data_IF_289993363565
#
_entry.id   IF_289993363565
#
_cell.length_a   1.000
_cell.length_b   1.000
_cell.length_c   1.000
_cell.angle_alpha   90.00
_cell.angle_beta   90.00
_cell.angle_gamma   90.00
#
_symmetry.space_group_name_H-M   'P 1'
#
loop_
_entity.id
_entity.type
_entity.pdbx_description
1 polymer ?
#
# COMPACT_ATOMS: atom_id res chain seq x y z
N UNK A 1 12.08 -10.41 -7.59
CA UNK A 1 11.00 -9.83 -7.95
C UNK A 1 10.58 -8.40 -8.42
N UNK A 2 10.34 -7.87 -9.15
CA UNK A 2 9.67 -6.40 -9.54
C UNK A 2 8.21 -6.01 -9.27
N UNK A 3 7.97 -5.13 -8.71
CA UNK A 3 6.66 -4.61 -8.67
C UNK A 3 5.65 -5.06 -9.84
N UNK A 4 5.58 -5.59 -10.89
CA UNK A 4 4.68 -6.30 -11.87
C UNK A 4 4.89 -7.57 -11.32
N UNK A 5 5.68 -8.28 -11.20
CA UNK A 5 5.51 -10.03 -10.62
C UNK A 5 5.05 -9.71 -9.08
N UNK A 6 5.50 -9.09 -8.37
CA UNK A 6 5.20 -8.78 -6.98
C UNK A 6 3.56 -8.30 -7.09
N UNK A 7 3.19 -7.00 -7.52
CA UNK A 7 1.72 -6.82 -7.56
C UNK A 7 0.68 -8.68 -7.43
N UNK A 8 0.59 -9.81 -8.50
CA UNK A 8 -0.27 -10.28 -8.62
C UNK A 8 0.12 -11.60 -7.66
N UNK A 9 1.35 -11.70 -7.58
CA UNK A 9 1.78 -13.20 -6.34
C UNK A 9 1.19 -12.24 -4.91
N UNK A 10 1.39 -11.44 -4.38
CA UNK A 10 0.79 -10.41 -3.06
C UNK A 10 -0.56 -10.77 -3.41
N UNK A 11 -0.92 -10.71 -4.61
CA UNK A 11 -2.76 -10.68 -4.68
C UNK A 11 -3.12 -11.80 -4.41
N UNK A 12 -2.51 -13.00 -4.92
CA UNK A 12 -2.93 -14.80 -5.22
C UNK A 12 -2.88 -15.38 -3.54
N UNK A 13 -1.42 -14.60 -3.12
CA UNK A 13 -1.42 -15.29 -1.60
C UNK A 13 -2.46 -14.52 -0.83
N UNK A 14 -2.74 -13.24 -0.63
CA UNK A 14 -3.96 -12.49 -0.09
C UNK A 14 -5.33 -13.20 -0.13
N UNK A 15 -5.91 -13.12 -1.55
CA UNK A 15 -7.23 -13.92 -1.68
C UNK A 15 -7.03 -15.42 -0.90
N UNK A 16 -6.04 -16.20 -1.12
CA UNK A 16 -5.90 -17.33 -0.27
C UNK A 16 -6.10 -17.26 0.97
N UNK A 17 -5.16 -16.22 1.56
CA UNK A 17 -5.52 -16.28 3.05
C UNK A 17 -6.48 -15.63 3.58
N UNK A 18 -7.27 -14.96 2.81
CA UNK A 18 -8.50 -14.30 3.06
C UNK A 18 -9.55 -15.74 2.90
N UNK A 19 -9.62 -16.29 1.39
CA UNK A 19 -10.31 -17.45 1.93
C UNK A 19 -10.40 -18.51 3.08
N UNK A 20 -8.87 -18.69 3.19
CA UNK A 20 -8.90 -19.84 4.28
C UNK A 20 -8.68 -18.98 5.72
N UNK A 21 -8.74 -17.90 6.08
CA UNK A 21 -9.25 -17.41 7.57
C UNK A 21 -10.88 -17.37 7.70
N UNK A 22 -11.58 -17.35 6.78
CA UNK A 22 -12.64 -17.87 6.55
C UNK A 22 -13.29 -19.15 6.82
N UNK A 23 -12.68 -19.85 7.34
CA UNK A 23 -12.76 -21.17 7.65
C UNK A 23 -12.78 -21.47 9.23
N UNK A 24 -13.13 -21.94 9.69
CA UNK A 24 -13.34 -22.53 11.14
C UNK A 24 -12.94 -23.92 11.49
N UNK A 25 -11.70 -24.27 11.00
CA UNK A 25 -11.00 -25.47 11.87
C UNK A 25 -9.39 -25.15 11.53
N UNK A 26 -8.80 -25.74 12.75
CA UNK A 26 -7.97 -25.70 13.39
C UNK A 26 -6.49 -25.95 12.39
N UNK A 27 -7.04 -26.75 11.01
CA UNK A 27 -5.74 -27.10 10.19
C UNK A 27 -6.22 -25.56 9.80
N UNK A 28 -6.61 -24.76 8.92
CA UNK A 28 -6.86 -23.59 8.48
C UNK A 28 -6.42 -22.31 8.95
N UNK A 29 -6.67 -22.30 10.55
CA UNK A 29 -6.06 -21.62 11.47
C UNK A 29 -4.68 -21.96 11.36
N UNK A 30 -4.13 -22.86 11.20
CA UNK A 30 -2.37 -23.24 10.93
C UNK A 30 -1.99 -22.45 9.49
N UNK A 31 -2.73 -22.86 8.84
CA UNK A 31 -2.76 -22.60 7.24
C UNK A 31 -2.62 -20.88 7.10
N UNK A 32 -3.30 -20.54 7.68
CA UNK A 32 -3.76 -18.96 7.74
C UNK A 32 -2.51 -18.74 8.25
N UNK A 33 -1.77 -18.32 9.42
CA UNK A 33 -0.53 -18.05 9.84
C UNK A 33 0.38 -18.59 9.32
N UNK A 34 0.80 -19.45 8.58
CA UNK A 34 1.72 -20.44 7.53
C UNK A 34 1.87 -19.50 6.46
N UNK A 35 0.63 -18.62 5.81
CA UNK A 35 0.35 -17.62 4.51
C UNK A 35 0.79 -16.29 4.88
N UNK A 36 0.47 -15.76 6.05
CA UNK A 36 0.56 -14.51 6.51
C UNK A 36 2.40 -14.53 6.86
N UNK A 37 2.98 -15.89 7.28
CA UNK A 37 4.18 -15.52 7.75
C UNK A 37 4.93 -15.50 6.13
N UNK A 38 4.47 -16.58 5.05
CA UNK A 38 5.29 -16.28 3.91
C UNK A 38 4.71 -14.93 3.30
N UNK A 39 3.77 -13.98 2.95
CA UNK A 39 3.74 -12.72 2.62
C UNK A 39 4.64 -11.80 3.59
N UNK A 40 4.88 -12.02 4.93
CA UNK A 40 5.39 -11.03 5.84
C UNK A 40 7.01 -11.00 5.18
N UNK A 41 7.50 -12.40 4.67
CA UNK A 41 8.59 -12.97 4.26
C UNK A 41 8.96 -12.27 3.03
N UNK A 42 8.35 -12.07 1.75
CA UNK A 42 8.16 -11.86 0.61
C UNK A 42 8.23 -10.31 0.64
N UNK A 43 7.53 -9.70 1.96
CA UNK A 43 7.27 -8.18 1.66
C UNK A 43 8.79 -7.58 2.18
N UNK A 44 9.69 -8.31 3.37
CA UNK A 44 10.47 -8.19 3.74
C UNK A 44 11.79 -8.73 3.17
N UNK A 45 12.22 -9.56 1.91
CA UNK A 45 13.16 -9.99 1.27
C UNK A 45 13.13 -9.02 -0.43
N UNK A 46 11.92 -8.67 -0.92
CA UNK A 46 11.71 -7.57 -1.91
C UNK A 46 12.41 -6.32 -1.94
N UNK A 47 12.81 -5.61 -2.81
CA UNK A 47 13.43 -4.35 -3.02
C UNK A 47 11.68 -3.73 -2.21
N UNK A 48 12.73 -2.87 -1.71
CA UNK A 48 11.48 -1.64 -1.00
C UNK A 48 10.79 -0.73 -1.58
N UNK A 49 11.16 -0.12 -2.93
CA UNK A 49 10.53 0.51 -3.99
C UNK A 49 9.49 -0.14 -4.92
N UNK A 50 10.18 -1.41 -5.12
CA UNK A 50 8.86 -2.66 -5.75
C UNK A 50 7.97 -3.01 -4.56
N UNK A 51 7.67 -2.92 -3.70
CA UNK A 51 7.04 -3.26 -2.35
C UNK A 51 6.05 -2.35 -2.61
N UNK A 52 6.08 -1.00 -1.96
CA UNK A 52 5.44 -0.07 -1.87
C UNK A 52 4.50 0.05 -3.17
N UNK A 53 5.34 0.31 -4.39
CA UNK A 53 4.68 0.33 -5.77
C UNK A 53 3.54 -0.67 -6.16
N UNK A 54 4.19 -2.35 -5.72
CA UNK A 54 3.09 -3.58 -6.13
C UNK A 54 1.95 -3.19 -5.08
N UNK A 55 1.98 -2.84 -3.89
CA UNK A 55 1.06 -2.32 -2.63
C UNK A 55 0.26 -1.66 -2.98
N UNK A 56 0.51 -0.32 -3.29
CA UNK A 56 -0.31 0.94 -3.85
C UNK A 56 -1.13 0.76 -5.19
N UNK A 57 -0.21 0.07 -6.40
CA UNK A 57 -1.03 -0.88 -7.07
C UNK A 57 -2.13 -1.58 -6.96
N UNK A 58 -2.01 -2.53 -5.52
CA UNK A 58 -2.90 -3.06 -5.37
C UNK A 58 -4.38 -2.81 -4.79
N UNK A 59 -3.86 -1.65 -4.15
CA UNK A 59 -4.93 -0.41 -3.31
C UNK A 59 -5.49 0.52 -4.20
N UNK A 60 -4.88 0.33 -5.83
CA UNK A 60 -6.15 1.15 -6.75
C UNK A 60 -6.67 -0.19 -6.82
N UNK A 61 -6.61 -1.05 -7.53
CA UNK A 61 -7.50 -1.67 -8.03
C UNK A 61 -8.20 -2.54 -7.19
N UNK A 62 -7.84 -2.87 -5.93
CA UNK A 62 -9.21 -3.24 -4.74
C UNK A 62 -9.83 -1.99 -4.48
N UNK A 63 -9.94 -0.82 -4.74
CA UNK A 63 -10.59 -0.13 -4.10
C UNK A 63 -11.15 0.85 -5.62
N UNK A 64 -10.70 0.72 -6.56
CA UNK A 64 -11.43 1.15 -8.00
C UNK A 64 -12.81 1.44 -7.78
N UNK A 65 -13.11 0.08 -7.82
CA UNK A 65 -14.64 -0.22 -7.42
C UNK A 65 -15.12 -0.83 -6.18
N UNK A 66 -16.50 -0.25 -6.05
CA UNK A 66 -16.90 0.15 -4.68
C UNK A 66 -17.62 -1.16 -4.64
N UNK A 67 -18.20 -1.87 -5.11
CA UNK A 67 -19.23 -3.04 -4.98
C UNK A 67 -18.98 -3.96 -4.19
N UNK A 68 -18.09 -4.39 -4.22
CA UNK A 68 -17.51 -5.90 -3.34
C UNK A 68 -16.96 -6.28 -2.72
N UNK A 69 -17.84 -7.13 -2.43
CA UNK A 69 -17.48 -7.39 -0.66
C UNK A 69 -15.83 -8.02 -0.46
N UNK A 70 -16.06 -8.78 -1.49
CA UNK A 70 -14.73 -9.50 -1.84
C UNK A 70 -13.44 -8.66 -1.85
N UNK A 71 -13.42 -7.68 -2.63
CA UNK A 71 -12.60 -6.71 -2.77
C UNK A 71 -12.12 -5.50 -1.65
N UNK A 72 -13.03 -5.82 -0.53
CA UNK A 72 -13.31 -4.47 0.96
C UNK A 72 -12.04 -5.50 1.00
N UNK A 73 -12.27 -6.27 1.28
CA UNK A 73 -11.83 -7.82 2.76
C UNK A 73 -10.14 -7.48 1.54
N UNK A 74 -10.31 -7.53 0.94
CA UNK A 74 -8.50 -7.30 -0.07
C UNK A 74 -7.73 -6.25 0.20
N UNK A 75 -8.92 -5.29 0.21
CA UNK A 75 -8.20 -3.95 0.40
C UNK A 75 -7.78 -4.05 1.68
N UNK A 76 -8.31 -4.38 2.38
CA UNK A 76 -8.21 -4.25 3.83
C UNK A 76 -6.50 -4.95 4.13
N UNK A 77 -6.91 -6.05 3.81
CA UNK A 77 -5.37 -6.67 3.86
C UNK A 77 -4.08 -6.43 3.49
N UNK A 78 -4.37 -5.25 2.07
CA UNK A 78 -3.35 -4.61 1.44
C UNK A 78 -2.83 -3.43 2.23
N UNK A 79 -4.07 -2.78 2.92
CA UNK A 79 -3.40 -1.81 4.00
C UNK A 79 -2.86 -2.33 5.39
N UNK A 80 -3.25 -3.45 5.51
CA UNK A 80 -2.36 -4.02 6.90
C UNK A 80 -0.74 -3.88 6.55
N UNK A 81 -0.76 -4.88 5.29
CA UNK A 81 0.59 -4.76 4.98
C UNK A 81 1.43 -3.52 4.48
N UNK A 82 0.46 -2.58 3.81
CA UNK A 82 1.26 -0.94 4.20
C UNK A 82 1.52 -0.84 5.68
N UNK A 83 0.50 -0.91 6.45
CA UNK A 83 1.10 0.00 7.46
C UNK A 83 2.80 -1.20 8.33
N UNK A 84 2.27 -2.48 7.84
CA UNK A 84 3.44 -2.89 8.03
C UNK A 84 4.58 -2.71 8.11
N UNK A 85 4.68 -2.24 6.49
CA UNK A 85 6.20 -1.79 6.00
C UNK A 85 6.73 -0.43 6.48
N UNK A 86 5.44 0.13 6.43
CA UNK A 86 5.47 1.80 6.82
C UNK A 86 6.18 2.19 8.49
N UNK A 87 5.97 0.66 8.97
CA UNK A 87 6.43 1.28 10.28
C UNK A 87 8.04 0.60 9.77
N UNK A 88 8.53 0.35 9.07
CA UNK A 88 10.18 0.33 8.92
C UNK A 88 10.52 1.27 7.88
N UNK A 89 9.65 2.09 7.29
CA UNK A 89 10.44 2.87 6.38
C UNK A 89 11.42 3.83 6.64
N UNK A 90 11.31 4.65 7.91
CA UNK A 90 12.32 5.40 8.57
C UNK A 90 14.18 4.71 8.26
N UNK A 91 14.16 3.57 9.13
CA UNK A 91 14.96 2.54 8.75
C UNK A 91 15.35 2.13 7.04
N UNK A 92 14.52 2.20 6.55
CA UNK A 92 14.24 1.57 4.81
C UNK A 92 15.28 2.40 3.94
N UNK A 93 14.92 3.84 4.94
CA UNK A 93 15.31 5.15 3.85
C UNK A 93 16.62 5.15 4.19
N UNK A 94 17.39 4.95 5.55
CA UNK A 94 18.32 5.64 5.89
C UNK A 94 19.46 4.20 5.01
N UNK A 95 18.95 3.14 4.99
CA UNK A 95 19.90 1.55 4.53
C UNK A 95 19.68 1.62 3.00
N UNK A 96 18.84 2.75 2.47
CA UNK A 96 18.38 2.82 0.75
C UNK A 96 18.19 1.93 -0.08
N UNK A 97 16.79 1.28 1.00
CA UNK A 97 16.43 0.27 0.41
C UNK A 97 15.01 0.90 -0.06
N UNK A 98 14.52 1.98 0.28
CA UNK A 98 13.86 2.73 -0.43
C UNK A 98 14.22 4.03 -0.81
N UNK A 99 13.96 4.55 -1.35
CA UNK A 99 14.25 6.10 -2.58
C UNK A 99 12.93 6.46 -2.63
N UNK A 100 13.46 7.93 -2.13
CA UNK A 100 12.03 8.54 -1.69
C UNK A 100 11.22 8.88 -2.71
N UNK A 101 12.15 9.20 -4.37
CA UNK A 101 11.34 9.69 -5.31
C UNK A 101 10.33 8.75 -6.15
N UNK A 102 11.11 7.25 -5.27
CA UNK A 102 10.49 6.05 -6.08
C UNK A 102 9.08 6.22 -5.17
N UNK A 103 8.92 6.05 -3.97
CA UNK A 103 8.02 6.18 -3.14
C UNK A 103 7.05 7.27 -3.03
N UNK A 104 7.52 8.21 -3.29
CA UNK A 104 6.43 9.25 -3.85
C UNK A 104 5.48 9.38 -5.28
N UNK A 105 6.50 8.61 -5.71
CA UNK A 105 5.86 8.22 -7.59
C UNK A 105 4.93 7.37 -7.36
N UNK A 106 5.30 6.50 -6.27
CA UNK A 106 4.09 5.07 -6.20
C UNK A 106 2.51 5.63 -5.80
N UNK A 107 2.98 6.90 -4.67
CA UNK A 107 1.88 7.60 -3.13
C UNK A 107 0.61 8.72 -5.08
N UNK A 108 1.85 9.41 -5.40
CA UNK A 108 1.12 10.39 -6.41
C UNK A 108 -0.12 9.46 -7.58
N UNK A 109 0.52 8.24 -8.32
CA UNK A 109 -0.19 7.05 -9.00
C UNK A 109 -1.24 6.75 -7.81
N UNK A 110 -0.93 6.76 -6.77
CA UNK A 110 -2.59 6.44 -6.34
C UNK A 110 -3.75 7.89 -6.15
N UNK A 111 -3.08 8.59 -5.56
CA UNK A 111 -4.08 9.96 -5.74
C UNK A 111 -4.10 10.11 -7.36
N UNK A 112 -3.69 10.02 -8.25
CA UNK A 112 -3.95 9.86 -9.86
C UNK A 112 -5.11 9.31 -10.34
N UNK A 113 -4.89 7.90 -9.67
CA UNK A 113 -5.84 6.72 -9.99
C UNK A 113 -7.20 7.31 -8.84
N UNK A 114 -7.72 7.77 -7.77
CA UNK A 114 -8.70 8.14 -7.07
C UNK A 114 -8.15 8.95 -6.23
N UNK A 115 -8.56 10.51 -6.83
CA UNK A 115 -8.25 11.83 -6.17
C UNK A 115 -8.81 11.81 -4.98
N UNK A 116 -8.00 12.62 -3.83
CA UNK A 116 -8.50 13.08 -2.68
C UNK A 116 -9.81 13.76 -2.39
N UNK A 117 -10.33 14.26 -3.24
CA UNK A 117 -11.69 14.66 -3.44
C UNK A 117 -12.80 14.00 -3.54
N UNK A 118 -12.33 12.36 -3.86
CA UNK A 118 -13.33 11.07 -4.40
C UNK A 118 -13.62 10.47 -2.80
N UNK A 119 -12.12 10.35 -2.61
CA UNK A 119 -12.47 9.69 -0.80
C UNK A 119 -12.75 10.30 0.26
N UNK A 120 -12.71 12.04 0.33
CA UNK A 120 -13.88 12.14 0.84
C UNK A 120 -15.64 12.42 0.74
N UNK A 121 -15.76 12.09 -0.46
CA UNK A 121 -16.85 11.53 -0.82
C UNK A 121 -17.27 10.13 -0.15
N UNK A 122 -16.58 9.25 -0.13
CA UNK A 122 -16.91 8.17 -0.23
C UNK A 122 -16.76 8.01 1.46
N UNK A 123 -16.17 8.78 2.10
CA UNK A 123 -15.95 9.11 3.73
C UNK A 123 -17.72 8.80 4.18
N UNK A 124 -18.45 10.08 3.22
CA UNK A 124 -19.74 10.18 3.37
C UNK A 124 -20.96 9.21 3.26
N UNK A 125 -20.16 8.68 1.76
CA UNK A 125 -21.01 7.43 1.32
C UNK A 125 -21.56 5.99 2.54
N UNK A 126 -20.62 6.11 3.65
CA UNK A 126 -20.40 4.44 3.65
C UNK A 126 -19.89 3.54 3.40
N UNK A 127 -19.24 3.63 2.15
CA UNK A 127 -18.60 2.44 0.92
C UNK A 127 -17.40 1.80 2.29
N UNK A 128 -17.09 0.10 2.17
CA UNK A 128 -16.49 0.13 2.07
C UNK A 128 -14.63 0.24 2.84
N UNK A 129 -14.32 0.29 3.91
CA UNK A 129 -12.79 1.18 4.26
C UNK A 129 -13.12 2.51 4.03
N UNK A 130 -14.04 3.30 3.63
CA UNK A 130 -14.10 4.72 3.65
C UNK A 130 -13.11 5.53 3.03
N UNK A 131 -12.16 6.38 3.60
CA UNK A 131 -10.94 7.32 3.54
C UNK A 131 -9.71 5.97 3.97
N UNK A 132 -9.89 5.35 4.84
CA UNK A 132 -9.32 4.40 5.48
C UNK A 132 -7.78 4.36 4.60
N UNK A 133 -7.59 3.96 3.03
CA UNK A 133 -6.54 4.20 2.30
C UNK A 133 -6.34 5.70 1.71
N UNK A 134 -6.77 6.62 2.04
CA UNK A 134 -6.41 7.68 2.12
C UNK A 134 -5.27 8.33 3.27
N UNK A 135 -6.15 7.85 4.34
CA UNK A 135 -5.25 8.01 5.57
C UNK A 135 -4.13 6.87 5.77
N UNK A 136 -4.14 5.88 5.13
CA UNK A 136 -3.10 4.84 4.87
C UNK A 136 -1.96 5.71 3.63
N UNK A 137 -2.53 6.20 2.87
CA UNK A 137 -1.05 7.24 2.02
C UNK A 137 -0.83 8.01 2.54
N UNK A 138 -1.81 8.81 2.99
CA UNK A 138 -1.05 10.37 3.87
C UNK A 138 -0.20 9.98 5.12
N UNK A 139 -0.36 8.63 5.68
CA UNK A 139 0.66 8.14 6.97
C UNK A 139 1.95 7.88 6.14
N UNK A 140 2.05 7.02 5.04
CA UNK A 140 3.37 7.38 4.37
C UNK A 140 4.08 8.53 4.39
N UNK A 141 3.59 9.10 3.36
CA UNK A 141 3.79 10.40 3.24
C UNK A 141 4.11 11.05 4.30
N UNK A 142 3.54 10.99 5.63
CA UNK A 142 3.90 11.80 7.08
C UNK A 142 5.36 11.18 7.52
N UNK A 143 5.46 9.51 7.20
CA UNK A 143 6.76 9.37 7.32
C UNK A 143 7.78 9.39 7.01
N UNK A 144 7.22 9.68 5.81
CA UNK A 144 8.91 10.26 4.66
C UNK A 144 8.67 11.62 5.03
N UNK A 145 8.08 12.48 5.03
CA UNK A 145 8.39 14.10 5.19
C UNK A 145 8.51 14.24 6.89
N UNK A 146 8.45 13.56 8.22
CA UNK A 146 9.02 13.12 9.47
C UNK A 146 10.30 12.72 9.25
N UNK A 147 10.62 11.60 8.30
CA UNK A 147 12.45 11.09 8.35
C UNK A 147 13.24 12.25 7.61
N UNK A 148 12.92 12.44 6.42
CA UNK A 148 13.89 13.63 5.87
C UNK A 148 13.76 15.08 6.03
N UNK A 149 12.41 15.53 6.60
CA UNK A 149 12.36 16.96 6.24
C UNK A 149 12.06 17.40 5.14
N UNK A 150 13.09 18.46 4.58
CA UNK A 150 12.88 19.17 3.43
C UNK A 150 13.38 18.35 2.65
N UNK A 151 14.27 17.37 2.65
CA UNK A 151 14.94 16.44 1.60
C UNK A 151 13.85 15.70 0.88
N UNK A 152 12.63 15.48 1.57
CA UNK A 152 11.22 14.92 1.19
C UNK A 152 11.12 15.70 -0.30
N UNK A 153 10.89 17.10 -0.29
CA UNK A 153 10.88 17.85 -1.05
C UNK A 153 11.64 17.78 -2.53
N UNK A 154 13.02 17.99 -1.92
CA UNK A 154 14.54 17.83 -2.95
C UNK A 154 13.93 16.75 -3.88
N UNK A 155 13.56 15.54 -3.42
CA UNK A 155 13.04 14.39 -4.15
C UNK A 155 11.88 14.35 -5.66
N UNK A 156 11.45 15.49 -5.33
CA UNK A 156 10.30 15.73 -6.37
C UNK A 156 11.05 16.90 -7.46
N UNK A 157 12.48 17.18 -7.36
CA UNK A 157 13.20 18.33 -8.27
C UNK A 157 13.59 17.72 -9.53
N UNK A 158 13.08 16.52 -9.88
CA UNK A 158 13.42 16.00 -11.19
C UNK A 158 11.74 15.87 -11.92
N UNK A 159 10.98 16.16 -11.28
CA UNK A 159 9.83 16.32 -11.73
C UNK A 159 8.89 17.05 -12.68
N UNK A 160 8.26 17.39 -13.51
CA UNK A 160 7.46 18.43 -14.36
C UNK A 160 6.63 18.80 -14.09
N UNK A 161 6.87 20.04 -13.37
CA UNK A 161 5.43 20.68 -12.61
C UNK A 161 5.63 20.12 -11.16
N UNK A 162 6.14 19.99 -10.15
CA UNK A 162 5.99 19.09 -9.00
C UNK A 162 4.47 19.96 -8.21
N UNK A 163 4.46 20.89 -8.54
CA UNK A 163 3.81 21.63 -7.50
C UNK A 163 1.91 21.64 -8.01
N UNK A 164 1.86 20.26 -9.26
CA UNK A 164 1.32 20.34 -9.56
C UNK A 164 0.03 18.66 -9.41
N UNK A 165 1.08 18.30 -8.55
CA UNK A 165 1.08 16.73 -7.87
C UNK A 165 0.32 16.82 -6.80
N UNK A 166 0.05 16.02 -6.24
CA UNK A 166 -1.29 15.73 -5.56
C UNK A 166 0.19 15.42 -4.03
N UNK A 167 1.06 15.09 -4.11
CA UNK A 167 2.17 14.92 -2.85
C UNK A 167 3.22 15.62 -2.99
N UNK A 168 2.79 16.81 -3.43
CA UNK A 168 3.59 18.09 -3.10
C UNK A 168 2.79 19.31 -2.20
#
# INVERSE_FOLDING_TARGET
LDASQLAPLLEGLLRRLMYVSAQDHEASQTLSKQLNAVVLRILSMSHGDDVYQALFSLLVSTTADVAAGDQAQLAELVVKCLWKVARKLPAALEAKQVHAEALLRSVEGFFEAIPPSEWAQRAQKHVPLRDIPLITATNVLKQLTDTLGEGALAATDAWTEPEKTHVY
#
